data_IF_799667098225
#
_entry.id   IF_799667098225
#
_cell.length_a   1.000
_cell.length_b   1.000
_cell.length_c   1.000
_cell.angle_alpha   90.00
_cell.angle_beta   90.00
_cell.angle_gamma   90.00
#
_symmetry.space_group_name_H-M   'P 1'
#
loop_
_entity.id
_entity.type
_entity.pdbx_description
1 polymer ?
#
# COMPACT_ATOMS: atom_id res chain seq x y z
N UNK A 1 25.20 -6.54 80.06
CA UNK A 1 24.96 -7.61 79.30
C UNK A 1 24.18 -7.53 78.15
N UNK A 2 24.79 -7.21 76.33
CA UNK A 2 24.33 -6.91 75.46
C UNK A 2 23.80 -8.53 74.68
N UNK A 3 22.52 -8.50 74.85
CA UNK A 3 21.96 -9.94 74.21
C UNK A 3 22.61 -10.21 72.82
N UNK A 4 23.60 -11.24 72.62
CA UNK A 4 24.09 -11.56 71.44
C UNK A 4 22.93 -11.49 70.05
N UNK A 5 21.94 -12.38 70.47
CA UNK A 5 20.69 -12.44 69.54
C UNK A 5 20.06 -11.41 68.56
N UNK A 6 20.48 -10.30 69.45
CA UNK A 6 19.88 -9.02 68.62
C UNK A 6 20.89 -8.45 67.21
N UNK A 7 22.22 -9.10 67.40
CA UNK A 7 23.49 -8.50 66.22
C UNK A 7 23.28 -9.47 65.43
N UNK A 8 22.56 -10.75 65.67
CA UNK A 8 22.66 -11.94 64.57
C UNK A 8 21.04 -11.83 63.69
N UNK A 9 19.98 -11.03 64.40
CA UNK A 9 18.84 -10.69 63.74
C UNK A 9 18.89 -9.45 62.80
N UNK A 10 19.94 -8.71 63.12
CA UNK A 10 20.64 -7.15 62.15
C UNK A 10 21.30 -7.91 60.59
N UNK A 11 22.00 -8.99 60.83
CA UNK A 11 22.62 -9.56 59.69
C UNK A 11 21.96 -10.00 58.66
N UNK A 12 20.70 -10.93 59.35
CA UNK A 12 20.17 -11.81 58.77
C UNK A 12 19.11 -10.85 57.92
N UNK A 13 18.86 -9.54 58.32
CA UNK A 13 17.75 -8.86 57.43
C UNK A 13 18.76 -7.88 56.48
N UNK A 14 19.80 -7.68 56.94
CA UNK A 14 20.73 -6.97 56.09
C UNK A 14 21.16 -8.51 54.59
N UNK A 15 21.02 -9.62 55.04
CA UNK A 15 21.84 -10.69 54.19
C UNK A 15 20.54 -10.70 53.24
N UNK A 16 19.03 -10.49 53.73
CA UNK A 16 17.61 -10.47 52.90
C UNK A 16 17.33 -9.39 51.96
N UNK A 17 18.18 -8.31 52.43
CA UNK A 17 17.95 -7.11 51.74
C UNK A 17 18.71 -6.92 50.31
N UNK A 18 20.12 -7.59 50.97
CA UNK A 18 21.10 -7.92 49.54
C UNK A 18 20.70 -8.55 48.40
N UNK A 19 20.00 -9.79 48.64
CA UNK A 19 19.45 -11.01 47.89
C UNK A 19 18.53 -10.60 47.24
N UNK A 20 17.06 -9.38 48.22
CA UNK A 20 15.84 -9.00 47.23
C UNK A 20 16.63 -8.22 46.25
N UNK A 21 17.12 -7.42 46.60
CA UNK A 21 18.08 -6.27 45.85
C UNK A 21 18.95 -6.89 44.40
N UNK A 22 19.56 -7.76 44.73
CA UNK A 22 20.36 -8.41 43.70
C UNK A 22 19.41 -9.32 42.57
N UNK A 23 17.64 -9.71 43.36
CA UNK A 23 17.14 -10.44 42.42
C UNK A 23 16.37 -9.21 42.02
N UNK A 24 16.13 -7.90 42.26
CA UNK A 24 15.62 -6.59 41.47
C UNK A 24 16.37 -6.47 39.91
N UNK A 25 17.44 -6.39 39.81
CA UNK A 25 18.76 -6.27 39.50
C UNK A 25 18.41 -7.20 38.25
N UNK A 26 18.49 -8.17 38.56
CA UNK A 26 18.76 -9.23 37.93
C UNK A 26 17.32 -9.39 36.96
N UNK A 27 16.14 -8.99 37.03
CA UNK A 27 14.81 -9.26 37.10
C UNK A 27 15.23 -7.82 35.91
N UNK A 28 15.34 -6.76 35.76
CA UNK A 28 15.56 -5.65 35.14
C UNK A 28 16.66 -5.82 33.69
N UNK A 29 17.74 -6.38 34.62
CA UNK A 29 18.80 -7.03 32.95
C UNK A 29 17.96 -8.11 31.74
N UNK A 30 17.43 -9.33 32.61
CA UNK A 30 16.21 -9.92 31.82
C UNK A 30 14.97 -9.14 30.72
N UNK A 31 14.76 -8.64 31.62
CA UNK A 31 13.66 -7.41 30.55
C UNK A 31 14.28 -7.01 29.61
N UNK A 32 14.91 -6.31 30.33
CA UNK A 32 16.37 -5.33 28.75
C UNK A 32 16.46 -6.57 27.66
N UNK A 33 17.27 -7.43 27.70
CA UNK A 33 17.54 -8.59 26.94
C UNK A 33 16.50 -9.20 26.53
N UNK A 34 14.96 -9.17 26.68
CA UNK A 34 14.18 -9.97 25.86
C UNK A 34 13.58 -8.49 25.15
N UNK A 35 13.49 -7.31 25.72
CA UNK A 35 13.17 -6.25 24.87
C UNK A 35 13.64 -5.66 23.48
N UNK A 36 15.54 -6.01 24.25
CA UNK A 36 16.35 -5.73 23.13
C UNK A 36 16.20 -7.33 21.73
N UNK A 37 15.92 -8.29 22.18
CA UNK A 37 15.27 -9.53 21.31
C UNK A 37 14.63 -9.39 20.33
N UNK A 38 13.31 -8.66 20.90
CA UNK A 38 11.79 -8.52 20.68
C UNK A 38 12.03 -7.35 19.96
N UNK A 39 12.96 -6.61 19.94
CA UNK A 39 13.25 -5.33 19.18
C UNK A 39 14.26 -5.57 18.06
N UNK A 40 14.84 -6.71 17.99
CA UNK A 40 15.96 -7.41 16.78
C UNK A 40 15.01 -8.05 15.74
N UNK A 41 14.19 -8.83 16.28
CA UNK A 41 12.87 -9.51 15.34
C UNK A 41 12.06 -8.59 14.95
N UNK A 42 11.47 -7.45 15.44
CA UNK A 42 10.85 -6.47 14.61
C UNK A 42 11.82 -6.04 13.62
N UNK A 43 12.70 -5.53 13.47
CA UNK A 43 13.79 -5.00 13.07
C UNK A 43 14.19 -6.23 11.34
N UNK A 44 14.03 -7.20 11.54
CA UNK A 44 14.84 -8.37 11.01
C UNK A 44 13.23 -8.38 10.32
N UNK A 45 11.82 -8.34 10.84
CA UNK A 45 10.65 -8.41 10.04
C UNK A 45 10.85 -7.74 8.80
N UNK A 46 10.82 -6.05 9.60
CA UNK A 46 10.46 -5.10 8.50
C UNK A 46 11.75 -5.12 7.39
N UNK A 47 12.83 -5.60 7.76
CA UNK A 47 14.05 -5.96 6.53
C UNK A 47 13.43 -6.79 5.35
N UNK A 48 12.71 -7.98 6.08
CA UNK A 48 12.17 -8.72 5.33
C UNK A 48 11.28 -8.23 4.15
N UNK A 49 10.12 -7.60 5.06
CA UNK A 49 8.94 -6.91 4.30
C UNK A 49 9.71 -6.00 3.13
N UNK A 50 10.27 -5.16 3.16
CA UNK A 50 11.11 -4.21 2.46
C UNK A 50 12.10 -5.13 1.59
N UNK A 51 12.88 -5.56 1.58
CA UNK A 51 13.27 -6.95 0.24
C UNK A 51 11.89 -7.50 -0.36
N UNK A 52 10.95 -7.89 0.13
CA UNK A 52 9.92 -8.41 -0.67
C UNK A 52 9.03 -7.38 -1.04
N UNK A 53 8.87 -6.16 -0.98
CA UNK A 53 8.77 -5.41 -1.51
C UNK A 53 9.62 -4.57 -2.57
N UNK A 54 10.90 -4.50 -2.29
CA UNK A 54 12.10 -4.46 -3.61
C UNK A 54 11.82 -5.35 -4.45
N UNK A 55 11.78 -6.51 -3.87
CA UNK A 55 11.59 -7.33 -5.19
C UNK A 55 10.29 -7.10 -5.85
N UNK A 56 9.29 -6.60 -5.81
CA UNK A 56 8.13 -6.93 -5.98
C UNK A 56 8.36 -4.86 -7.00
N UNK A 57 9.36 -4.18 -6.83
CA UNK A 57 9.59 -3.37 -7.27
C UNK A 57 10.31 -3.23 -8.27
N UNK A 58 11.83 -4.21 -8.40
CA UNK A 58 12.44 -4.73 -9.24
C UNK A 58 11.78 -5.46 -10.50
N UNK A 59 10.56 -5.57 -10.52
CA UNK A 59 9.88 -6.20 -11.77
C UNK A 59 9.03 -5.69 -12.30
N UNK A 60 9.48 -3.67 -11.81
CA UNK A 60 9.21 -2.81 -12.49
C UNK A 60 9.97 -2.27 -13.30
N UNK A 61 10.31 -2.71 -14.46
CA UNK A 61 10.99 -2.03 -15.29
C UNK A 61 10.82 -0.82 -15.36
N UNK A 62 11.96 0.48 -14.83
CA UNK A 62 11.81 1.69 -15.00
C UNK A 62 12.29 1.96 -16.42
N UNK A 63 11.78 1.85 -17.18
CA UNK A 63 11.51 1.53 -18.91
C UNK A 63 12.08 3.41 -19.19
N UNK A 64 11.77 3.77 -20.80
CA UNK A 64 11.66 4.69 -21.44
C UNK A 64 10.36 5.15 -21.23
N UNK A 65 10.36 6.39 -21.14
CA UNK A 65 8.79 7.11 -21.30
C UNK A 65 8.03 6.04 -21.81
N UNK A 66 6.36 6.08 -21.31
CA UNK A 66 5.53 5.34 -21.95
C UNK A 66 5.16 5.96 -22.98
N UNK A 67 5.31 5.37 -24.06
CA UNK A 67 4.76 5.90 -25.33
C UNK A 67 3.56 6.01 -25.26
N UNK A 68 2.68 6.74 -26.18
CA UNK A 68 1.39 6.67 -26.64
C UNK A 68 0.24 6.26 -26.70
N UNK A 69 1.03 4.44 -26.72
CA UNK A 69 -0.47 3.42 -26.20
C UNK A 69 -1.14 3.39 -25.50
N UNK A 70 -1.01 4.19 -24.16
CA UNK A 70 -1.69 3.83 -23.28
C UNK A 70 -3.64 3.47 -24.01
N UNK A 71 -4.08 4.54 -25.11
CA UNK A 71 -5.31 4.60 -25.23
C UNK A 71 -5.78 3.24 -26.01
N UNK A 72 -4.94 2.47 -26.79
CA UNK A 72 -4.82 1.16 -27.61
C UNK A 72 -5.12 0.13 -26.75
N UNK A 73 -4.37 0.66 -25.22
CA UNK A 73 -4.06 -0.72 -24.30
C UNK A 73 -5.69 -0.79 -23.51
N UNK A 74 -6.01 0.64 -22.82
CA UNK A 74 -7.47 1.10 -22.70
C UNK A 74 -8.15 0.37 -23.48
N UNK A 75 -8.29 0.49 -24.63
CA UNK A 75 -9.04 -0.05 -25.65
C UNK A 75 -9.07 -1.64 -25.71
N UNK A 76 -8.10 -1.95 -25.67
CA UNK A 76 -8.03 -3.38 -25.83
C UNK A 76 -8.48 -4.23 -24.13
N UNK A 77 -8.43 -3.35 -23.41
CA UNK A 77 -8.49 -4.06 -21.98
C UNK A 77 -10.11 -4.31 -22.01
N UNK A 78 -10.65 -3.04 -22.41
CA UNK A 78 -12.37 -3.13 -22.18
C UNK A 78 -12.60 -3.88 -23.00
N UNK A 79 -12.32 -3.99 -24.73
CA UNK A 79 -12.85 -5.13 -25.34
C UNK A 79 -12.51 -6.72 -24.84
N UNK A 80 -11.49 -7.00 -24.55
CA UNK A 80 -11.09 -8.13 -23.42
C UNK A 80 -11.77 -7.69 -22.18
N UNK A 81 -12.53 -7.15 -21.52
CA UNK A 81 -13.64 -7.63 -20.50
C UNK A 81 -15.09 -7.20 -20.96
N UNK A 82 -15.45 -7.35 -22.48
CA UNK A 82 -16.52 -7.40 -22.90
C UNK A 82 -17.25 -6.21 -23.17
N UNK A 83 -16.80 -5.06 -22.80
CA UNK A 83 -16.99 -3.56 -22.42
C UNK A 83 -16.65 -2.78 -24.04
N UNK A 84 -18.09 -1.89 -23.91
CA UNK A 84 -18.09 -1.03 -25.36
C UNK A 84 -16.61 -0.04 -25.07
N UNK A 85 -15.81 0.17 -26.32
CA UNK A 85 -15.08 1.59 -25.96
C UNK A 85 -15.33 2.78 -25.72
N UNK A 86 -16.74 2.88 -25.61
CA UNK A 86 -17.97 4.03 -25.51
C UNK A 86 -17.58 4.30 -23.91
N UNK A 87 -17.24 3.26 -23.23
CA UNK A 87 -17.24 3.47 -21.49
C UNK A 87 -15.96 4.22 -21.28
N UNK A 88 -15.00 4.36 -21.78
CA UNK A 88 -13.95 5.31 -22.23
C UNK A 88 -14.50 6.85 -22.16
N UNK A 89 -14.27 7.32 -21.72
CA UNK A 89 -15.37 8.82 -22.09
C UNK A 89 -13.94 9.48 -22.01
N UNK A 90 -12.99 9.69 -21.52
CA UNK A 90 -11.61 10.51 -21.90
C UNK A 90 -10.29 9.82 -21.34
N UNK A 91 -9.54 10.34 -21.62
CA UNK A 91 -7.78 10.40 -20.91
C UNK A 91 -7.25 11.47 -21.06
N UNK A 92 -6.90 11.81 -19.68
CA UNK A 92 -5.86 13.24 -19.93
C UNK A 92 -5.16 13.23 -19.27
N UNK A 93 -3.83 13.26 -19.79
CA UNK A 93 -2.42 13.44 -19.55
C UNK A 93 -1.99 14.63 -18.25
N UNK A 94 -1.63 13.93 -16.91
CA UNK A 94 -1.02 15.08 -16.53
C UNK A 94 0.09 15.55 -16.61
N UNK A 95 0.87 16.62 -16.16
CA UNK A 95 2.16 17.07 -15.82
C UNK A 95 2.80 16.12 -15.14
N UNK A 96 4.08 15.65 -15.73
CA UNK A 96 4.76 14.69 -15.26
C UNK A 96 5.34 14.92 -13.78
N UNK A 97 5.28 14.69 -13.24
CA UNK A 97 6.11 14.59 -11.28
C UNK A 97 7.57 14.41 -11.37
N UNK A 98 7.98 15.17 -11.22
CA UNK A 98 9.39 15.04 -10.87
C UNK A 98 9.64 14.65 -8.94
N UNK A 99 10.63 13.03 -8.73
CA UNK A 99 10.55 12.27 -7.54
C UNK A 99 11.77 13.00 -6.95
N UNK A 100 12.01 14.31 -5.84
CA UNK A 100 13.19 14.82 -5.90
C UNK A 100 14.45 13.65 -4.90
N UNK A 101 15.67 13.46 -6.21
CA UNK A 101 16.53 12.45 -4.93
C UNK A 101 16.80 11.21 -5.94
N UNK A 102 15.22 11.22 -6.65
CA UNK A 102 15.70 9.31 -7.45
C UNK A 102 15.96 9.58 -9.01
N UNK A 103 16.30 10.49 -9.96
CA UNK A 103 16.12 10.43 -10.91
C UNK A 103 15.09 10.32 -12.00
N UNK A 104 14.15 9.77 -11.35
CA UNK A 104 12.62 9.08 -11.99
C UNK A 104 11.54 9.75 -11.88
N UNK A 105 11.49 10.16 -12.75
CA UNK A 105 9.83 10.98 -13.30
C UNK A 105 8.51 10.32 -13.70
N UNK A 106 7.61 10.43 -13.10
CA UNK A 106 6.32 9.67 -12.95
C UNK A 106 5.42 10.44 -14.03
N UNK A 107 4.97 9.85 -14.96
CA UNK A 107 3.59 10.13 -15.76
C UNK A 107 2.39 9.67 -15.57
N UNK A 108 1.86 10.49 -15.31
CA UNK A 108 0.40 10.51 -14.39
C UNK A 108 -1.02 10.91 -15.64
N UNK A 109 -1.73 9.85 -15.55
CA UNK A 109 -2.89 10.15 -16.52
C UNK A 109 -4.14 10.04 -16.04
N UNK A 110 -5.02 10.50 -15.87
CA UNK A 110 -6.27 10.62 -15.32
C UNK A 110 -6.87 10.31 -16.55
N UNK A 111 -7.75 8.87 -16.24
CA UNK A 111 -8.88 8.33 -17.35
C UNK A 111 -10.16 8.51 -16.23
N UNK A 112 -11.01 8.30 -17.41
CA UNK A 112 -12.99 7.80 -16.68
C UNK A 112 -13.70 7.01 -17.82
N UNK A 113 -14.06 6.06 -16.71
CA UNK A 113 -14.71 5.04 -17.11
C UNK A 113 -16.16 5.45 -16.94
N UNK A 114 -17.46 5.66 -17.71
CA UNK A 114 -18.68 6.08 -17.28
C UNK A 114 -19.80 4.76 -17.53
N UNK A 115 -20.36 4.82 -16.60
CA UNK A 115 -21.52 3.65 -16.21
C UNK A 115 -21.61 2.24 -15.98
N UNK A 116 -20.18 2.15 -15.42
CA UNK A 116 -20.44 0.65 -14.85
C UNK A 116 -20.58 0.02 -14.04
N UNK A 117 -20.66 -1.58 -13.98
CA UNK A 117 -21.40 -2.39 -12.88
C UNK A 117 -19.84 -2.27 -12.46
N UNK A 118 -20.11 -2.68 -10.97
CA UNK A 118 -18.86 -3.29 -9.79
C UNK A 118 -18.17 -4.47 -10.97
N UNK A 119 -18.85 -5.17 -11.06
CA UNK A 119 -18.34 -6.96 -11.92
C UNK A 119 -17.57 -6.40 -13.30
N UNK A 120 -18.66 -5.44 -13.58
CA UNK A 120 -17.69 -5.03 -15.39
C UNK A 120 -16.85 -4.11 -14.89
N UNK A 121 -16.59 -3.19 -14.26
CA UNK A 121 -15.18 -2.25 -13.42
C UNK A 121 -14.15 -4.50 -12.76
N UNK A 122 -14.48 -5.36 -11.94
CA UNK A 122 -13.30 -5.88 -11.90
C UNK A 122 -13.19 -6.84 -12.65
N UNK A 123 -13.83 -7.14 -13.70
CA UNK A 123 -13.16 -7.87 -15.19
C UNK A 123 -12.73 -7.28 -15.75
N UNK A 124 -13.23 -5.58 -15.95
CA UNK A 124 -11.68 -4.44 -16.83
C UNK A 124 -10.43 -4.47 -15.93
N UNK A 125 -10.08 -4.70 -15.01
CA UNK A 125 -9.26 -4.33 -13.99
C UNK A 125 -8.51 -5.58 -13.71
N UNK A 126 -8.84 -6.84 -14.20
CA UNK A 126 -8.58 -8.04 -14.68
C UNK A 126 -7.76 -7.96 -15.81
N UNK A 127 -8.55 -8.05 -16.65
CA UNK A 127 -7.81 -7.74 -18.19
C UNK A 127 -6.33 -6.51 -18.34
N UNK A 128 -6.98 -5.36 -17.71
CA UNK A 128 -5.86 -4.76 -17.61
C UNK A 128 -4.51 -5.23 -17.15
N UNK A 129 -4.79 -5.81 -15.88
CA UNK A 129 -3.62 -6.45 -15.11
C UNK A 129 -3.27 -7.49 -15.75
N UNK A 130 -3.82 -8.20 -16.65
CA UNK A 130 -2.87 -9.19 -17.61
C UNK A 130 -2.43 -8.90 -18.65
N UNK A 131 -2.74 -7.58 -19.03
CA UNK A 131 -1.92 -6.77 -20.06
C UNK A 131 -0.89 -6.20 -20.41
N UNK A 132 -0.63 -5.49 -18.95
CA UNK A 132 0.44 -4.67 -19.08
C UNK A 132 1.05 -4.12 -17.37
N UNK A 133 2.51 -4.26 -16.86
CA UNK A 133 2.37 -4.25 -16.15
C UNK A 133 3.17 -2.75 -15.62
N UNK A 134 3.68 -1.94 -16.77
CA UNK A 134 4.29 -0.37 -17.32
C UNK A 134 3.17 0.47 -16.40
N UNK A 135 2.29 0.70 -16.05
CA UNK A 135 1.04 1.58 -15.75
C UNK A 135 0.49 0.85 -14.48
N UNK A 136 0.41 1.94 -13.08
CA UNK A 136 0.29 1.27 -12.32
C UNK A 136 -1.13 1.95 -12.00
N UNK A 137 -2.17 1.32 -11.33
CA UNK A 137 -3.28 2.05 -10.46
C UNK A 137 -2.75 2.81 -9.14
N UNK A 138 -2.98 4.31 -9.43
CA UNK A 138 -2.74 4.72 -7.95
C UNK A 138 -3.75 5.61 -7.32
N UNK A 139 -4.88 5.70 -8.03
CA UNK A 139 -5.96 6.57 -6.88
C UNK A 139 -7.48 6.10 -8.28
N UNK A 140 -8.56 5.68 -7.34
CA UNK A 140 -9.66 4.83 -8.02
C UNK A 140 -11.22 5.61 -6.96
N UNK A 141 -11.75 6.14 -8.07
CA UNK A 141 -12.71 7.18 -7.45
C UNK A 141 -14.42 6.52 -8.02
N UNK A 142 -15.03 6.24 -7.35
CA UNK A 142 -16.55 5.59 -7.69
C UNK A 142 -17.69 7.06 -7.38
N UNK A 143 -18.06 7.30 -8.48
CA UNK A 143 -19.26 7.95 -8.32
C UNK A 143 -20.49 7.18 -9.06
N UNK A 144 -21.34 7.34 -8.08
CA UNK A 144 -22.70 6.42 -8.21
C UNK A 144 -23.35 7.43 -9.30
N UNK A 145 -23.93 6.89 -10.48
CA UNK A 145 -24.43 7.65 -11.06
C UNK A 145 -26.01 7.65 -11.21
N UNK A 146 -26.85 8.47 -10.46
CA UNK A 146 -28.18 8.85 -10.02
C UNK A 146 -28.73 9.25 -11.54
N UNK A 147 -29.80 8.36 -12.12
CA UNK A 147 -30.42 8.73 -13.38
C UNK A 147 -31.23 9.83 -13.38
N UNK A 148 -30.79 10.72 -14.16
CA UNK A 148 -31.84 11.77 -13.88
C UNK A 148 -33.13 11.99 -15.13
N UNK A 149 -33.68 11.68 -14.53
CA UNK A 149 -35.00 10.67 -15.68
C UNK A 149 -36.47 11.32 -14.97
N UNK A 150 -36.65 12.48 -14.96
CA UNK A 150 -37.82 13.41 -15.18
C UNK A 150 -39.11 12.28 -15.81
N UNK A 151 -39.75 11.80 -14.87
CA UNK A 151 -40.36 10.42 -15.48
C UNK A 151 -41.03 8.93 -14.25
N UNK A 152 -41.07 9.32 -13.29
CA UNK A 152 -41.61 7.92 -12.15
C UNK A 152 -41.79 6.93 -12.53
N UNK A 153 -41.32 6.58 -13.67
CA UNK A 153 -40.91 4.54 -13.36
C UNK A 153 -39.54 4.20 -13.10
N UNK A 154 -39.13 4.40 -11.68
CA UNK A 154 -38.00 3.84 -11.28
C UNK A 154 -37.93 2.23 -12.24
N UNK A 155 -36.89 2.22 -12.97
CA UNK A 155 -36.79 0.72 -14.28
C UNK A 155 -36.01 0.01 -12.90
N UNK A 156 -37.21 -1.01 -12.51
CA UNK A 156 -36.24 -2.19 -11.32
C UNK A 156 -35.29 -3.15 -12.24
N UNK A 157 -34.08 -2.80 -11.53
CA UNK A 157 -33.32 -3.60 -12.23
C UNK A 157 -32.20 -3.39 -12.88
N UNK A 158 -31.75 -2.32 -13.14
CA UNK A 158 -30.68 -1.39 -13.65
C UNK A 158 -29.63 -1.57 -12.08
N UNK A 159 -28.43 -2.41 -12.06
CA UNK A 159 -28.13 -2.58 -10.92
C UNK A 159 -26.84 -1.26 -10.93
N UNK A 160 -26.71 -0.66 -9.85
CA UNK A 160 -25.97 0.52 -9.25
C UNK A 160 -25.07 0.97 -9.99
N UNK A 161 -25.08 1.48 -11.17
CA UNK A 161 -23.74 2.20 -12.35
C UNK A 161 -22.98 3.12 -11.62
N UNK A 162 -21.73 2.83 -12.26
CA UNK A 162 -20.84 4.00 -11.51
C UNK A 162 -20.07 4.60 -12.50
N UNK A 163 -19.53 6.24 -12.52
CA UNK A 163 -18.45 6.51 -13.19
C UNK A 163 -17.36 6.47 -12.16
N UNK A 164 -16.31 6.07 -12.42
CA UNK A 164 -14.73 5.18 -12.30
C UNK A 164 -13.92 6.38 -12.89
N UNK A 165 -14.00 7.45 -12.01
CA UNK A 165 -12.33 8.25 -12.60
C UNK A 165 -11.27 7.55 -11.55
N UNK A 166 -10.11 6.95 -12.98
CA UNK A 166 -8.78 6.33 -12.56
C UNK A 166 -7.60 7.50 -12.74
N UNK A 167 -6.47 7.18 -11.43
CA UNK A 167 -5.35 7.39 -11.79
C UNK A 167 -4.14 6.83 -12.05
N UNK A 168 -3.35 6.74 -13.50
CA UNK A 168 -2.67 5.63 -14.12
C UNK A 168 -1.36 6.47 -13.65
N UNK A 169 -0.45 5.62 -13.23
CA UNK A 169 0.89 6.59 -12.88
C UNK A 169 2.04 5.21 -13.72
N UNK A 170 3.17 6.32 -14.01
CA UNK A 170 3.96 5.10 -14.64
C UNK A 170 5.45 5.89 -14.46
N UNK A 171 6.06 5.15 -13.73
CA UNK A 171 8.08 5.50 -13.43
C UNK A 171 8.39 5.13 -14.59
N UNK A 172 9.94 6.63 -14.96
CA UNK A 172 10.23 6.33 -15.81
C UNK A 172 11.74 7.17 -15.67
N UNK A 173 12.88 6.73 -16.46
CA UNK A 173 14.20 7.66 -16.32
C UNK A 173 14.11 8.44 -17.70
N UNK A 174 14.50 9.69 -17.38
CA UNK A 174 14.87 10.32 -18.62
C UNK A 174 16.41 10.06 -19.04
N UNK A 175 16.48 9.70 -20.02
CA UNK A 175 17.73 9.40 -20.85
C UNK A 175 18.12 11.20 -21.11
N UNK A 176 19.06 11.21 -20.12
CA UNK A 176 19.89 12.67 -20.50
C UNK A 176 20.56 12.28 -22.07
N UNK A 177 19.89 13.15 -23.44
CA UNK A 177 20.59 13.40 -25.00
C UNK A 177 21.89 13.65 -24.48
#
# INVERSE_FOLDING_TARGET
MTKPHGIMALWFLVALGVIAWSGMRLGAARSQVTAADAARAAIERDLLTVQTLRAQVRGVSVGRRPDGDLIARVQRALSDAGLPVSACSGVQPRADQTRPGAGVRVQTVVMTLRGLLPAEFGAWLAAWRAGDQTWRLDDVQLTRVVPTGAGGLVARNDGNRYDVALVLAAPYVEEDQ
#
